data_IF_087007652311
#
_entry.id   IF_087007652311
#
_cell.length_a   1.000
_cell.length_b   1.000
_cell.length_c   1.000
_cell.angle_alpha   90.00
_cell.angle_beta   90.00
_cell.angle_gamma   90.00
#
_symmetry.space_group_name_H-M   'P 1'
#
loop_
_entity.id
_entity.type
_entity.pdbx_description
1 polymer ?
#
# COMPACT_ATOMS: atom_id res chain seq x y z
N UNK A 1 6.14 -16.10 -76.57
CA UNK A 1 4.90 -15.95 -76.96
C UNK A 1 4.22 -14.63 -76.10
N UNK A 2 3.88 -13.94 -76.22
CA UNK A 2 3.10 -12.97 -76.97
C UNK A 2 1.76 -13.10 -75.72
N UNK A 3 1.20 -12.11 -75.77
CA UNK A 3 0.86 -11.04 -75.80
C UNK A 3 0.06 -10.36 -75.13
N UNK A 4 0.08 -8.89 -75.32
CA UNK A 4 -1.07 -7.77 -75.10
C UNK A 4 -1.90 -7.24 -73.79
N UNK A 5 -1.94 -6.62 -73.35
CA UNK A 5 -2.44 -4.53 -73.40
C UNK A 5 -4.21 -4.38 -74.04
N UNK A 6 -4.04 -3.71 -72.83
CA UNK A 6 -5.84 -3.09 -72.84
C UNK A 6 -5.64 -1.87 -71.62
N UNK A 7 -5.85 -0.48 -72.23
CA UNK A 7 -5.67 0.46 -71.57
C UNK A 7 -7.69 0.72 -71.50
N UNK A 8 -8.05 1.85 -70.73
CA UNK A 8 -9.19 2.41 -70.95
C UNK A 8 -9.36 3.13 -69.19
N UNK A 9 -8.92 4.42 -69.26
CA UNK A 9 -9.27 5.77 -69.33
C UNK A 9 -10.87 6.03 -68.96
N UNK A 10 -11.12 6.50 -67.94
CA UNK A 10 -12.07 7.52 -67.73
C UNK A 10 -12.90 7.71 -66.71
N UNK A 11 -13.09 8.99 -65.94
CA UNK A 11 -13.89 9.65 -65.37
C UNK A 11 -13.88 10.02 -64.38
N UNK A 12 -13.96 11.52 -64.01
CA UNK A 12 -14.00 12.75 -63.05
C UNK A 12 -15.14 12.27 -62.73
N UNK A 13 -15.83 12.97 -61.45
CA UNK A 13 -17.04 13.71 -61.20
C UNK A 13 -16.28 13.89 -59.92
N UNK A 14 -16.44 15.37 -59.78
CA UNK A 14 -15.98 16.28 -58.57
C UNK A 14 -18.23 16.31 -58.09
N UNK A 15 -18.38 15.62 -57.07
CA UNK A 15 -19.40 16.22 -56.06
C UNK A 15 -18.62 17.33 -54.85
N UNK A 16 -18.90 18.14 -54.17
CA UNK A 16 -18.98 18.67 -53.15
C UNK A 16 -20.32 19.04 -52.77
N UNK A 17 -20.30 18.77 -51.52
CA UNK A 17 -21.42 19.64 -50.55
C UNK A 17 -21.57 19.55 -49.11
N UNK A 18 -21.00 20.49 -48.41
CA UNK A 18 -22.16 20.20 -46.75
C UNK A 18 -21.53 19.64 -45.91
N UNK A 19 -20.68 20.74 -45.20
CA UNK A 19 -20.20 20.90 -43.91
C UNK A 19 -21.59 20.29 -42.86
N UNK A 20 -21.09 19.77 -42.35
CA UNK A 20 -22.55 19.91 -40.54
C UNK A 20 -21.34 19.86 -39.36
N UNK A 21 -21.24 21.21 -38.99
CA UNK A 21 -21.05 21.56 -37.56
C UNK A 21 -21.24 20.41 -36.44
N UNK A 22 -20.97 19.32 -35.95
CA UNK A 22 -21.06 18.62 -34.85
C UNK A 22 -19.54 18.69 -34.10
N UNK A 23 -20.10 19.75 -33.16
CA UNK A 23 -18.98 20.01 -32.45
C UNK A 23 -18.92 18.33 -31.05
N UNK A 24 -17.97 17.73 -31.77
CA UNK A 24 -17.67 16.82 -31.30
C UNK A 24 -16.79 17.35 -29.90
N UNK A 25 -17.08 17.19 -28.78
CA UNK A 25 -15.98 16.96 -27.71
C UNK A 25 -14.66 15.74 -27.85
N UNK A 26 -13.62 16.13 -27.96
CA UNK A 26 -12.17 16.16 -27.98
C UNK A 26 -12.41 15.05 -26.92
N UNK A 27 -12.81 13.37 -27.02
CA UNK A 27 -11.89 12.79 -26.39
C UNK A 27 -10.49 13.04 -26.11
N UNK A 28 -9.87 12.98 -25.19
CA UNK A 28 -8.40 12.97 -25.05
C UNK A 28 -8.09 11.58 -25.40
N UNK A 29 -7.16 11.66 -26.48
CA UNK A 29 -5.87 10.43 -26.81
C UNK A 29 -5.50 10.17 -25.77
N UNK A 30 -6.23 9.50 -24.79
CA UNK A 30 -5.52 8.88 -23.58
C UNK A 30 -4.65 7.74 -24.07
N UNK A 31 -3.80 7.80 -24.50
CA UNK A 31 -2.57 6.81 -24.93
C UNK A 31 -2.19 5.37 -23.75
N UNK A 32 -2.25 4.43 -24.40
CA UNK A 32 -2.43 3.51 -23.46
C UNK A 32 -0.93 3.62 -22.59
N UNK A 33 -1.39 3.48 -21.28
CA UNK A 33 0.29 3.48 -20.42
C UNK A 33 0.60 2.47 -19.74
N UNK A 34 -0.15 1.36 -20.70
CA UNK A 34 0.46 0.07 -20.12
C UNK A 34 -0.22 -0.67 -19.42
N UNK A 35 0.51 -1.60 -18.40
CA UNK A 35 0.13 -2.34 -17.31
C UNK A 35 0.86 -2.03 -16.26
N UNK A 36 0.43 -1.78 -15.17
CA UNK A 36 1.53 -1.66 -13.93
C UNK A 36 1.39 -3.31 -13.01
N UNK A 37 2.10 -3.57 -12.38
CA UNK A 37 2.38 -4.37 -11.27
C UNK A 37 2.85 -3.97 -9.92
N UNK A 38 1.86 -4.48 -9.33
CA UNK A 38 2.08 -3.98 -7.73
C UNK A 38 1.99 -5.07 -7.16
N UNK A 39 3.15 -4.68 -5.93
CA UNK A 39 3.11 -6.18 -4.62
C UNK A 39 2.60 -5.54 -3.58
N UNK A 40 1.50 -6.20 -2.92
CA UNK A 40 1.38 -6.03 -1.95
C UNK A 40 1.92 -6.38 -0.62
N UNK A 41 1.83 -6.13 0.78
CA UNK A 41 2.90 -6.06 1.62
C UNK A 41 2.62 -7.36 2.36
N UNK A 42 1.04 -7.52 1.94
CA UNK A 42 0.13 -8.89 2.64
C UNK A 42 -0.59 -9.87 1.84
N UNK A 43 -1.02 -10.35 2.32
CA UNK A 43 -2.14 -11.16 1.83
C UNK A 43 -3.65 -10.37 1.52
N UNK A 44 -4.47 -11.01 0.46
CA UNK A 44 -5.53 -10.27 0.08
C UNK A 44 -6.62 -9.81 0.66
N UNK A 45 -6.38 -9.49 1.71
CA UNK A 45 -7.33 -9.10 2.66
C UNK A 45 -7.88 -7.64 2.86
N UNK A 46 -8.51 -7.08 4.04
CA UNK A 46 -9.51 -5.59 3.94
C UNK A 46 -7.91 -4.84 3.93
N UNK A 47 -7.13 -5.03 4.10
CA UNK A 47 -6.13 -3.96 4.06
C UNK A 47 -5.74 -2.84 2.75
N UNK A 48 -6.30 -3.88 1.65
CA UNK A 48 -6.39 -3.51 0.15
C UNK A 48 -7.02 -2.86 -0.61
N UNK A 49 -8.72 -2.60 0.70
CA UNK A 49 -9.44 -2.10 0.13
C UNK A 49 -10.04 -1.60 -0.99
N UNK A 50 -9.21 -0.19 -0.91
CA UNK A 50 -8.44 1.00 -1.97
C UNK A 50 -8.48 0.52 -3.45
N UNK A 51 -7.52 -0.48 -3.04
CA UNK A 51 -6.75 -1.24 -4.32
C UNK A 51 -7.84 -2.09 -5.08
N UNK A 52 -8.43 -2.74 -4.39
CA UNK A 52 -9.61 -3.83 -4.77
C UNK A 52 -11.08 -2.64 -5.44
N UNK A 53 -11.49 -1.73 -4.73
CA UNK A 53 -12.37 -0.72 -5.54
C UNK A 53 -11.55 -0.17 -6.68
N UNK A 54 -10.51 0.42 -6.68
CA UNK A 54 -9.68 0.82 -8.33
C UNK A 54 -10.21 -0.29 -8.91
N UNK A 55 -9.35 -1.45 -8.98
CA UNK A 55 -9.59 -2.48 -9.72
C UNK A 55 -11.02 -2.96 -10.20
N UNK A 56 -11.93 -3.48 -9.22
CA UNK A 56 -13.35 -3.72 -9.63
C UNK A 56 -14.04 -2.53 -10.07
N UNK A 57 -14.10 -1.36 -10.00
CA UNK A 57 -14.75 -0.30 -10.19
C UNK A 57 -14.03 0.30 -12.04
N UNK A 58 -12.84 -0.29 -12.31
CA UNK A 58 -12.27 0.22 -13.27
C UNK A 58 -11.61 1.12 -13.35
N UNK A 59 -11.20 1.94 -12.01
CA UNK A 59 -10.38 2.96 -12.24
C UNK A 59 -9.17 2.96 -12.65
N UNK A 60 -8.21 2.10 -12.73
CA UNK A 60 -6.82 1.85 -13.87
C UNK A 60 -7.10 2.23 -14.77
N UNK A 61 -8.45 1.60 -15.58
CA UNK A 61 -8.51 2.03 -16.93
C UNK A 61 -8.62 3.00 -17.75
N UNK A 62 -10.17 3.83 -16.39
CA UNK A 62 -10.52 4.88 -16.60
C UNK A 62 -8.99 5.99 -16.44
N UNK A 63 -8.20 5.73 -15.69
CA UNK A 63 -6.83 6.63 -15.74
C UNK A 63 -5.99 6.67 -17.03
N UNK A 64 -6.49 5.50 -17.79
CA UNK A 64 -5.45 4.97 -18.96
C UNK A 64 -4.71 4.12 -19.13
N UNK A 65 -4.59 3.09 -17.64
CA UNK A 65 -3.59 1.88 -17.61
C UNK A 65 -4.08 0.79 -18.40
N UNK A 66 -3.07 0.37 -19.16
CA UNK A 66 -4.27 -1.05 -19.43
C UNK A 66 -4.72 -2.17 -18.68
N UNK A 67 -4.01 -1.88 -17.51
CA UNK A 67 -4.69 -2.59 -15.90
C UNK A 67 -3.33 -2.58 -15.01
N UNK A 68 -3.90 -2.83 -14.07
CA UNK A 68 -3.28 -3.67 -12.96
C UNK A 68 -2.68 -4.65 -12.24
N UNK A 69 -1.88 -5.51 -12.18
CA UNK A 69 -2.01 -6.46 -11.17
C UNK A 69 -1.24 -6.57 -9.93
N UNK A 70 -2.53 -6.92 -9.90
CA UNK A 70 -2.04 -7.31 -7.78
C UNK A 70 -1.25 -8.65 -7.36
N UNK A 71 -0.32 -8.71 -6.99
CA UNK A 71 0.33 -9.70 -6.59
C UNK A 71 0.48 -9.90 -5.24
N UNK A 72 0.01 -10.66 -4.29
CA UNK A 72 -0.18 -11.19 -2.61
C UNK A 72 1.34 -11.17 -2.31
N UNK A 73 1.19 -10.32 -1.19
CA UNK A 73 2.31 -11.05 -0.28
C UNK A 73 2.49 -11.96 0.71
N UNK A 74 2.79 -12.20 2.37
CA UNK A 74 3.76 -11.39 2.58
C UNK A 74 5.22 -11.01 1.78
N UNK A 75 5.33 -9.33 1.75
CA UNK A 75 6.62 -9.00 0.84
C UNK A 75 6.93 -7.47 1.32
N UNK A 76 8.13 -6.97 2.01
CA UNK A 76 8.53 -5.69 1.72
C UNK A 76 8.75 -4.94 0.21
N UNK A 77 8.63 -5.91 -0.74
CA UNK A 77 8.40 -5.20 -1.86
C UNK A 77 9.79 -4.51 -2.62
N UNK A 78 10.64 -5.01 -1.43
CA UNK A 78 11.89 -4.55 -2.08
C UNK A 78 13.07 -4.68 -3.20
N UNK A 79 12.67 -6.27 -3.27
CA UNK A 79 13.41 -7.35 -4.08
C UNK A 79 12.69 -6.70 -5.43
N UNK A 80 11.31 -7.02 -5.01
CA UNK A 80 10.36 -7.01 -6.18
C UNK A 80 10.71 -5.47 -6.78
N UNK A 81 10.88 -4.39 -6.56
CA UNK A 81 11.05 -3.46 -6.81
C UNK A 81 12.66 -3.32 -7.57
N UNK A 82 13.86 -3.49 -6.91
CA UNK A 82 15.00 -3.57 -7.00
C UNK A 82 15.10 -4.72 -8.43
N UNK A 83 14.40 -5.45 -8.26
CA UNK A 83 14.55 -6.73 -9.79
C UNK A 83 13.65 -5.92 -11.09
N UNK A 84 12.75 -5.24 -10.55
CA UNK A 84 11.60 -4.86 -11.81
C UNK A 84 10.66 -5.87 -12.39
N UNK A 85 10.49 -6.65 -10.95
CA UNK A 85 9.54 -7.82 -11.11
C UNK A 85 8.27 -7.16 -10.53
N UNK A 86 8.50 -5.93 -9.40
CA UNK A 86 6.82 -5.15 -9.24
C UNK A 86 7.53 -3.61 -9.89
N UNK A 87 6.48 -2.51 -10.12
CA UNK A 87 6.82 -1.14 -10.48
C UNK A 87 6.31 -0.73 -9.16
N UNK A 88 5.13 -0.65 -8.96
CA UNK A 88 5.09 -0.46 -7.44
C UNK A 88 5.02 -1.71 -6.21
N UNK A 89 5.22 -1.29 -4.89
CA UNK A 89 5.48 -2.12 -3.86
C UNK A 89 4.27 -0.90 -2.63
N UNK A 90 3.15 -2.04 -2.03
CA UNK A 90 3.39 -1.71 -0.60
C UNK A 90 3.88 -1.86 0.03
N UNK A 91 4.58 -0.82 1.49
CA UNK A 91 5.67 -1.33 2.03
C UNK A 91 5.26 -0.55 2.99
N UNK A 92 6.47 -0.27 3.78
CA UNK A 92 6.75 0.74 5.22
C UNK A 92 8.03 0.93 5.02
N UNK A 93 8.02 2.68 5.97
CA UNK A 93 9.18 3.18 5.43
C UNK A 93 10.37 2.70 6.62
N UNK A 94 10.06 1.71 7.52
CA UNK A 94 11.31 0.75 7.46
C UNK A 94 12.43 0.05 7.02
N UNK A 95 11.55 -0.57 6.33
CA UNK A 95 11.91 -1.19 4.98
C UNK A 95 12.51 -0.60 3.93
N UNK A 96 11.95 0.01 3.33
CA UNK A 96 12.64 1.51 2.75
C UNK A 96 13.65 2.19 2.61
N UNK A 97 13.50 2.49 4.18
CA UNK A 97 14.70 3.03 4.48
C UNK A 97 16.19 2.59 5.14
N UNK A 98 15.89 0.71 5.45
CA UNK A 98 16.80 0.20 4.92
C UNK A 98 17.09 -0.14 4.40
N UNK A 99 16.65 -0.21 3.60
CA UNK A 99 16.93 -0.51 1.88
C UNK A 99 18.04 -0.01 1.60
N UNK A 100 17.36 1.37 1.34
CA UNK A 100 18.49 2.65 1.44
C UNK A 100 19.70 3.21 1.93
N UNK A 101 19.39 2.74 3.45
CA UNK A 101 20.79 3.06 4.08
C UNK A 101 21.83 2.21 3.87
N UNK A 102 21.70 0.63 4.09
CA UNK A 102 22.16 -0.20 3.89
C UNK A 102 22.72 -0.48 2.45
N UNK A 103 21.98 -0.90 1.56
CA UNK A 103 21.95 -1.27 0.30
C UNK A 103 22.09 -0.11 -0.76
N UNK A 104 21.98 1.34 -0.60
CA UNK A 104 22.05 1.97 -1.44
C UNK A 104 20.75 1.90 -2.52
N UNK A 105 20.07 1.60 -1.65
CA UNK A 105 18.51 1.24 -3.13
C UNK A 105 18.12 2.33 -3.45
N UNK A 106 18.02 2.73 -5.01
CA UNK A 106 17.28 3.58 -5.46
C UNK A 106 15.98 3.98 -5.45
N UNK A 107 15.14 3.85 -4.16
CA UNK A 107 13.68 3.76 -4.05
C UNK A 107 13.82 4.89 -2.93
N UNK A 108 11.70 5.22 -3.54
CA UNK A 108 11.27 5.95 -3.09
C UNK A 108 9.77 5.99 -2.43
N UNK A 109 9.35 6.73 -1.80
CA UNK A 109 8.25 6.76 -1.11
C UNK A 109 7.42 7.96 -1.78
N UNK A 110 6.37 7.86 -2.72
CA UNK A 110 5.22 8.20 -3.75
C UNK A 110 4.31 8.59 -2.46
N UNK A 111 3.97 8.25 -1.84
CA UNK A 111 2.56 8.64 -0.97
C UNK A 111 2.00 7.43 0.32
N UNK A 112 1.49 7.39 1.00
CA UNK A 112 1.66 6.63 2.22
C UNK A 112 -0.18 6.47 2.20
N UNK A 113 -1.14 5.17 2.15
CA UNK A 113 -2.40 5.22 2.48
C UNK A 113 -2.40 5.52 4.57
N UNK A 114 -1.42 4.72 5.07
CA UNK A 114 -1.26 4.57 6.27
C UNK A 114 -0.71 6.03 6.93
N UNK A 115 -1.51 7.01 7.67
CA UNK A 115 -0.76 7.79 8.21
C UNK A 115 -0.23 7.84 9.69
N UNK A 116 -0.28 6.78 10.23
CA UNK A 116 -0.07 5.89 11.57
C UNK A 116 0.23 4.31 11.70
N UNK A 117 1.55 4.12 11.71
CA UNK A 117 1.82 2.99 11.78
C UNK A 117 1.13 1.95 12.79
N UNK A 118 0.36 0.83 12.21
CA UNK A 118 -0.53 0.01 12.57
C UNK A 118 -0.01 -1.35 13.28
N UNK A 119 1.43 -1.58 13.28
CA UNK A 119 1.96 -2.48 13.79
C UNK A 119 1.92 -2.86 15.32
N UNK A 120 1.66 -3.90 15.89
CA UNK A 120 1.76 -4.26 17.22
C UNK A 120 2.44 -5.88 17.52
N UNK A 121 3.06 -5.82 18.98
CA UNK A 121 3.26 -6.99 19.34
C UNK A 121 2.44 -7.67 20.25
N UNK A 122 1.01 -8.46 19.45
CA UNK A 122 0.02 -8.97 19.58
C UNK A 122 0.60 -10.18 20.57
N UNK A 123 -0.28 -10.40 21.88
CA UNK A 123 -0.14 -11.37 22.90
C UNK A 123 -1.75 -11.57 23.27
N UNK A 124 -1.81 -12.34 24.51
CA UNK A 124 -2.63 -12.74 25.09
C UNK A 124 -2.68 -12.69 26.36
N UNK A 125 -3.43 -12.43 26.88
CA UNK A 125 -3.68 -11.60 28.64
C UNK A 125 -3.23 -12.56 29.36
N UNK A 126 -3.78 -14.18 29.15
CA UNK A 126 -3.39 -15.01 30.45
C UNK A 126 -2.08 -16.30 30.09
N UNK A 127 -1.72 -15.93 28.74
CA UNK A 127 -0.26 -15.92 28.13
C UNK A 127 0.78 -15.51 27.77
N UNK A 128 1.03 -14.28 26.96
CA UNK A 128 2.25 -13.58 26.60
C UNK A 128 2.20 -12.13 27.88
N UNK A 129 1.19 -11.62 27.78
CA UNK A 129 0.54 -10.46 28.38
C UNK A 129 1.93 -9.29 28.28
N UNK A 130 2.22 -8.78 26.76
CA UNK A 130 3.47 -7.86 26.41
C UNK A 130 2.58 -6.70 26.33
N UNK A 131 2.42 -6.15 27.32
CA UNK A 131 2.03 -4.45 27.40
C UNK A 131 2.98 -3.64 27.23
N UNK A 132 4.06 -3.82 27.28
CA UNK A 132 5.17 -3.21 27.33
C UNK A 132 6.55 -3.60 26.92
N UNK A 133 7.37 -2.68 25.96
CA UNK A 133 8.62 -3.07 25.47
C UNK A 133 9.82 -4.18 26.61
N UNK A 134 9.73 -3.94 27.85
CA UNK A 134 10.52 -4.70 29.23
C UNK A 134 9.74 -6.19 29.01
N UNK A 135 8.05 -6.17 29.05
CA UNK A 135 7.54 -7.13 28.76
C UNK A 135 8.21 -8.77 27.72
N UNK A 136 8.84 -7.81 26.98
CA UNK A 136 9.65 -8.86 25.68
C UNK A 136 10.53 -9.69 26.48
N UNK A 137 11.05 -9.33 27.19
CA UNK A 137 12.37 -10.03 27.49
C UNK A 137 12.27 -11.64 28.41
N UNK A 138 13.21 -12.60 27.83
CA UNK A 138 12.87 -13.84 27.59
C UNK A 138 11.56 -14.61 27.17
N UNK A 139 10.98 -13.45 26.07
CA UNK A 139 9.50 -13.94 25.75
C UNK A 139 9.91 -14.53 24.22
N UNK A 140 8.86 -15.32 23.61
CA UNK A 140 8.87 -16.03 22.34
C UNK A 140 7.94 -15.55 21.78
N UNK A 141 8.85 -14.19 20.26
CA UNK A 141 8.15 -13.70 19.57
C UNK A 141 8.10 -14.02 18.36
N UNK A 142 6.69 -14.28 17.43
CA UNK A 142 6.59 -15.06 16.64
C UNK A 142 6.64 -13.34 15.31
N UNK A 143 7.71 -13.91 14.56
CA UNK A 143 7.99 -13.04 13.15
C UNK A 143 8.13 -13.29 12.16
N UNK A 144 7.55 -12.67 11.23
CA UNK A 144 7.12 -12.57 9.52
C UNK A 144 8.99 -12.13 9.25
N UNK A 145 9.09 -13.50 8.18
CA UNK A 145 10.58 -13.10 7.47
C UNK A 145 10.13 -11.12 6.78
N UNK A 146 9.24 -10.58 6.01
CA UNK A 146 8.46 -9.70 5.50
C UNK A 146 8.87 -8.51 6.93
N UNK A 147 8.44 -8.79 8.19
CA UNK A 147 8.44 -7.96 9.75
C UNK A 147 10.19 -7.76 10.04
N UNK A 148 10.83 -8.75 9.87
CA UNK A 148 11.81 -8.56 10.51
C UNK A 148 12.47 -7.53 11.12
N UNK A 149 12.92 -6.69 9.76
CA UNK A 149 13.85 -4.99 10.11
C UNK A 149 12.65 -4.12 10.78
N UNK A 150 11.50 -4.69 10.25
CA UNK A 150 10.43 -3.71 11.45
C UNK A 150 10.93 -3.91 12.74
N UNK A 151 10.86 -5.34 12.99
CA UNK A 151 10.60 -5.56 14.57
C UNK A 151 12.24 -5.70 15.30
N UNK A 152 13.42 -5.50 14.81
CA UNK A 152 14.61 -5.35 15.07
C UNK A 152 14.37 -3.69 15.01
N UNK A 153 14.13 -2.89 14.44
CA UNK A 153 13.90 -1.09 14.53
C UNK A 153 13.12 -1.30 15.97
N UNK A 154 11.38 -1.58 16.65
CA UNK A 154 11.07 -1.91 17.37
C UNK A 154 12.06 -1.91 18.55
N UNK A 155 13.05 -2.89 18.74
CA UNK A 155 13.99 -3.60 19.71
C UNK A 155 15.17 -2.64 20.10
N UNK A 156 15.82 -1.79 18.77
CA UNK A 156 16.93 -0.94 18.69
C UNK A 156 15.95 0.45 19.49
N UNK A 157 15.04 1.17 19.54
CA UNK A 157 14.26 2.31 19.66
C UNK A 157 14.30 2.04 21.15
N UNK A 158 14.03 0.93 22.21
CA UNK A 158 13.61 0.97 23.40
C UNK A 158 14.93 0.36 23.93
N UNK A 159 16.48 -0.09 23.22
CA UNK A 159 17.49 -0.71 23.95
C UNK A 159 17.15 -1.78 23.95
N UNK A 160 16.34 -2.78 23.63
CA UNK A 160 16.54 -3.89 23.09
C UNK A 160 16.96 -4.67 22.08
N UNK A 161 17.71 -6.15 22.02
CA UNK A 161 18.02 -6.72 21.07
C UNK A 161 17.71 -8.40 20.61
N UNK A 162 17.64 -8.72 19.80
CA UNK A 162 17.05 -10.35 19.29
C UNK A 162 18.13 -11.25 20.52
N UNK A 163 19.32 -10.87 21.71
CA UNK A 163 19.62 -11.44 22.14
C UNK A 163 19.05 -11.56 23.74
N UNK A 164 17.66 -10.62 23.85
CA UNK A 164 16.90 -10.37 25.02
C UNK A 164 15.68 -11.44 25.28
N UNK A 165 15.45 -11.98 24.01
CA UNK A 165 14.29 -12.71 23.67
C UNK A 165 14.67 -13.75 22.81
N UNK A 166 13.66 -14.81 22.23
CA UNK A 166 13.48 -15.62 21.22
C UNK A 166 12.60 -15.73 20.14
N UNK A 167 13.47 -15.13 18.74
CA UNK A 167 12.62 -15.08 17.75
C UNK A 167 12.29 -16.10 16.83
N UNK A 168 11.06 -16.37 16.85
CA UNK A 168 10.43 -17.44 15.96
C UNK A 168 9.89 -16.93 14.90
N UNK A 169 10.15 -17.77 14.03
CA UNK A 169 9.64 -17.41 11.93
C UNK A 169 8.91 -18.12 12.18
N UNK A 170 7.82 -17.48 11.68
CA UNK A 170 6.11 -17.51 11.55
C UNK A 170 5.77 -17.07 10.25
N UNK A 171 4.75 -17.67 9.93
CA UNK A 171 3.74 -17.36 8.74
C UNK A 171 2.87 -16.41 8.85
N UNK A 172 1.35 -15.66 7.88
CA UNK A 172 0.58 -14.74 8.89
C UNK A 172 -0.31 -15.46 9.45
N UNK A 173 -0.68 -16.52 9.86
CA UNK A 173 -1.48 -16.99 10.55
C UNK A 173 -1.25 -17.11 12.12
N UNK A 174 -2.11 -16.54 12.84
CA UNK A 174 -2.02 -16.15 14.04
C UNK A 174 -1.93 -17.23 15.17
N UNK A 175 -2.55 -18.35 14.12
CA UNK A 175 -2.95 -19.69 15.04
C UNK A 175 -2.07 -20.09 15.83
N UNK A 176 -0.85 -19.77 15.47
CA UNK A 176 0.87 -20.20 16.29
C UNK A 176 0.58 -19.29 17.90
N UNK A 177 -0.42 -18.06 17.99
CA UNK A 177 -0.45 -17.45 19.36
C UNK A 177 -1.19 -17.95 20.27
N UNK A 178 -2.17 -18.64 19.35
CA UNK A 178 -3.80 -19.22 20.35
C UNK A 178 -3.01 -20.02 20.45
N UNK A 179 -2.15 -20.92 19.80
CA UNK A 179 -2.02 -22.39 20.26
C UNK A 179 -0.77 -22.59 21.68
N UNK A 180 -0.40 -21.12 21.83
CA UNK A 180 0.57 -21.44 22.74
C UNK A 180 2.13 -21.47 22.34
N UNK A 181 2.42 -21.81 20.93
CA UNK A 181 4.09 -21.67 20.48
C UNK A 181 4.50 -20.68 20.56
N UNK A 182 4.27 -19.73 20.55
CA UNK A 182 5.19 -17.99 20.73
C UNK A 182 4.18 -17.68 21.97
N UNK A 183 4.84 -16.57 22.65
CA UNK A 183 3.94 -15.43 23.78
C UNK A 183 3.58 -14.20 23.05
N UNK A 184 4.16 -14.27 21.62
CA UNK A 184 3.67 -12.69 21.08
C UNK A 184 3.84 -12.72 19.94
N UNK A 185 2.96 -12.02 19.12
CA UNK A 185 3.22 -12.28 17.78
C UNK A 185 3.26 -11.07 16.80
N UNK A 186 3.68 -10.53 15.75
CA UNK A 186 3.71 -9.15 15.03
C UNK A 186 2.17 -9.43 14.36
N UNK A 187 1.46 -8.27 14.34
CA UNK A 187 0.17 -8.03 14.14
C UNK A 187 0.00 -6.63 13.90
N UNK A 188 -0.81 -6.77 13.08
CA UNK A 188 -1.54 -5.16 12.79
C UNK A 188 -2.49 -4.93 13.79
N UNK A 189 -2.84 -4.15 14.36
CA UNK A 189 -4.13 -3.93 15.31
C UNK A 189 -5.48 -4.13 14.71
N UNK A 190 -5.39 -3.47 13.22
CA UNK A 190 -6.92 -3.53 12.26
C UNK A 190 -6.74 -5.25 12.14
N UNK A 191 -6.23 -6.06 12.14
CA UNK A 191 -6.29 -7.40 11.28
C UNK A 191 -5.93 -8.53 12.44
N UNK A 192 -4.63 -8.95 12.88
CA UNK A 192 -4.91 -10.35 13.76
C UNK A 192 -5.46 -9.85 15.19
N UNK A 193 -5.11 -8.44 15.48
CA UNK A 193 -5.82 -8.43 17.04
C UNK A 193 -7.24 -8.73 16.85
N UNK A 194 -7.90 -8.15 15.89
CA UNK A 194 -9.33 -8.19 15.99
C UNK A 194 -9.58 -9.40 15.73
N UNK A 195 -9.44 -10.55 14.96
CA UNK A 195 -9.54 -11.55 14.37
C UNK A 195 -9.25 -12.20 16.11
N UNK A 196 -8.15 -12.66 16.44
CA UNK A 196 -8.01 -13.29 18.19
C UNK A 196 -8.77 -12.83 18.78
N UNK A 197 -9.16 -11.74 19.10
CA UNK A 197 -10.27 -11.42 19.62
C UNK A 197 -11.76 -11.80 19.98
N UNK A 198 -12.26 -12.09 18.46
CA UNK A 198 -13.00 -12.33 18.07
C UNK A 198 -13.36 -14.04 18.09
N UNK A 199 -12.00 -14.60 18.35
CA UNK A 199 -11.95 -16.02 18.96
C UNK A 199 -11.90 -15.89 20.35
N UNK A 200 -12.75 -14.65 21.16
CA UNK A 200 -12.62 -14.80 22.61
C UNK A 200 -11.30 -14.67 23.36
N UNK A 201 -10.70 -14.46 22.73
CA UNK A 201 -9.13 -14.29 23.91
C UNK A 201 -9.18 -12.65 24.02
N UNK A 202 -8.51 -12.79 25.30
CA UNK A 202 -8.45 -11.06 25.88
C UNK A 202 -7.19 -10.92 25.30
N UNK A 203 -7.23 -10.07 24.75
CA UNK A 203 -5.48 -9.89 23.56
C UNK A 203 -4.73 -8.59 24.94
N UNK A 204 -3.99 -8.33 24.34
CA UNK A 204 -2.58 -7.38 25.20
C UNK A 204 -1.92 -6.79 23.78
N UNK A 205 -1.94 -5.36 23.62
CA UNK A 205 -1.40 -5.07 22.00
C UNK A 205 0.29 -4.16 22.61
N UNK A 206 0.82 -4.37 22.07
CA UNK A 206 2.13 -3.04 22.02
C UNK A 206 2.34 -2.66 20.95
N UNK A 207 1.83 -1.49 20.85
CA UNK A 207 1.38 -0.89 19.59
C UNK A 207 3.05 -0.21 19.24
N UNK A 208 3.37 -0.27 17.99
CA UNK A 208 4.77 0.23 17.53
C UNK A 208 4.65 1.99 17.60
N UNK A 209 4.04 2.42 17.04
CA UNK A 209 3.60 3.55 16.88
C UNK A 209 3.82 4.21 18.40
N UNK A 210 3.35 4.02 19.68
CA UNK A 210 3.18 4.69 20.79
C UNK A 210 4.85 4.15 21.52
N UNK A 211 5.73 3.09 20.72
CA UNK A 211 6.79 2.61 21.24
C UNK A 211 7.69 2.91 20.69
N UNK A 212 7.91 4.17 20.10
CA UNK A 212 9.16 4.50 19.60
C UNK A 212 9.09 4.41 18.37
N UNK A 213 8.11 4.33 17.27
CA UNK A 213 7.84 3.83 15.79
C UNK A 213 6.65 4.53 15.17
N UNK A 214 6.58 5.99 15.70
CA UNK A 214 5.16 6.83 14.76
C UNK A 214 5.77 7.05 13.23
N UNK A 215 5.53 6.00 12.35
CA UNK A 215 6.24 6.68 11.01
C UNK A 215 4.73 6.20 10.13
N UNK A 216 4.98 6.33 8.56
CA UNK A 216 3.56 6.49 7.61
C UNK A 216 3.97 4.65 7.10
N UNK A 217 2.86 4.23 7.10
CA UNK A 217 2.86 2.94 6.66
C UNK A 217 1.80 2.67 5.46
N UNK A 218 2.00 1.63 4.69
CA UNK A 218 1.48 1.14 3.57
C UNK A 218 1.58 2.09 2.68
N UNK A 219 3.07 2.08 2.35
CA UNK A 219 3.70 3.32 1.40
C UNK A 219 3.65 2.83 -0.03
N UNK A 220 3.25 3.62 -0.77
CA UNK A 220 3.19 3.74 -2.40
C UNK A 220 4.93 3.90 -2.50
N UNK A 221 5.39 2.70 -2.40
CA UNK A 221 7.03 2.65 -2.91
C UNK A 221 7.58 2.50 -4.50
N UNK A 222 8.48 2.66 -5.11
CA UNK A 222 8.84 2.97 -6.58
C UNK A 222 10.30 2.98 -6.69
N UNK A 223 11.22 2.27 -7.75
CA UNK A 223 12.37 2.54 -7.79
C UNK A 223 12.11 4.08 -8.39
N UNK A 224 13.59 5.12 -8.14
CA UNK A 224 13.59 5.80 -9.48
C UNK A 224 13.82 6.33 -10.55
N UNK A 225 14.01 4.68 -11.12
CA UNK A 225 13.80 4.47 -12.42
C UNK A 225 12.69 4.50 -12.52
N UNK A 226 11.67 4.04 -11.98
CA UNK A 226 10.25 4.01 -12.61
C UNK A 226 9.88 5.35 -12.65
N UNK A 227 9.91 6.21 -11.75
CA UNK A 227 9.85 7.43 -11.74
C UNK A 227 10.10 8.70 -12.70
N UNK A 228 10.94 7.85 -13.53
CA UNK A 228 11.89 8.62 -14.66
C UNK A 228 10.94 8.19 -15.83
N UNK A 229 10.80 7.08 -16.23
CA UNK A 229 10.28 5.97 -17.14
C UNK A 229 9.04 5.75 -17.39
N UNK A 230 7.79 6.03 -16.27
CA UNK A 230 6.69 5.42 -15.95
C UNK A 230 5.94 6.78 -15.37
N UNK A 231 6.20 7.85 -15.20
CA UNK A 231 6.07 8.90 -14.46
C UNK A 231 4.51 9.16 -14.94
N UNK A 232 4.34 9.22 -16.18
CA UNK A 232 2.75 9.53 -16.34
C UNK A 232 1.73 8.19 -15.98
N UNK A 233 2.73 6.82 -16.08
CA UNK A 233 1.54 5.82 -15.43
C UNK A 233 1.42 5.62 -14.39
N UNK A 234 2.59 6.28 -13.52
CA UNK A 234 2.00 6.32 -11.86
C UNK A 234 1.73 7.50 -11.36
N UNK A 235 1.65 8.53 -12.13
CA UNK A 235 0.31 9.35 -11.67
C UNK A 235 -1.38 8.18 -12.33
N UNK A 236 -1.83 8.38 -13.25
CA UNK A 236 -2.62 7.31 -13.26
C UNK A 236 -2.94 6.55 -12.36
N UNK A 237 -1.93 5.65 -11.63
CA UNK A 237 -1.93 4.49 -10.54
C UNK A 237 -2.57 5.79 -9.53
N UNK A 238 -1.88 6.98 -8.86
CA UNK A 238 -2.30 7.70 -7.86
C UNK A 238 -3.31 8.07 -8.22
N UNK A 239 -4.12 8.49 -9.09
CA UNK A 239 -5.25 9.07 -9.50
C UNK A 239 -6.71 7.62 -9.02
N UNK A 240 -6.21 6.73 -9.46
CA UNK A 240 -7.09 5.36 -9.57
C UNK A 240 -7.15 5.26 -7.89
N UNK A 241 -6.35 5.13 -7.21
CA UNK A 241 -5.83 4.86 -6.17
C UNK A 241 -7.07 5.79 -5.11
N UNK A 242 -6.42 6.80 -5.17
CA UNK A 242 -7.23 7.99 -4.73
C UNK A 242 -8.61 7.85 -4.82
N UNK A 243 -9.32 7.52 -6.23
CA UNK A 243 -10.60 6.93 -6.49
C UNK A 243 -11.13 5.83 -5.51
N UNK A 244 -10.36 4.51 -5.55
CA UNK A 244 -10.51 3.34 -4.93
C UNK A 244 -10.50 3.52 -3.41
N UNK A 245 -9.30 4.47 -2.78
CA UNK A 245 -9.58 4.77 -1.38
C UNK A 245 -10.91 6.02 -1.04
N UNK A 246 -11.01 6.37 -1.69
CA UNK A 246 -12.48 7.34 -1.42
C UNK A 246 -13.77 6.81 -1.32
N UNK A 247 -13.63 5.63 -2.32
CA UNK A 247 -14.66 4.44 -1.61
C UNK A 247 -14.34 3.71 -0.83
N UNK A 248 -13.60 3.25 -0.46
CA UNK A 248 -13.13 2.05 0.68
C UNK A 248 -13.66 3.33 2.25
N UNK A 249 -13.01 4.69 2.30
CA UNK A 249 -13.93 5.15 3.35
C UNK A 249 -14.84 5.20 3.46
N UNK A 250 -15.57 5.80 2.09
CA UNK A 250 -16.53 5.87 2.48
C UNK A 250 -17.84 5.03 2.81
N UNK A 251 -17.40 3.59 2.22
CA UNK A 251 -18.06 2.26 2.47
C UNK A 251 -17.02 1.01 3.42
N UNK A 252 -16.32 1.67 4.16
CA UNK A 252 -15.26 0.21 4.44
C UNK A 252 -15.81 -0.97 4.75
N UNK A 253 -17.12 -1.47 4.76
CA UNK A 253 -17.63 -2.57 5.07
C UNK A 253 -17.73 -3.34 3.68
N UNK A 254 -17.79 -2.61 2.49
CA UNK A 254 -17.75 -3.04 0.98
C UNK A 254 -16.60 -3.20 0.38
N UNK A 255 -15.94 -2.37 1.02
CA UNK A 255 -14.29 -2.96 1.01
C UNK A 255 -13.30 -4.11 1.49
N UNK A 256 -13.99 -4.43 2.59
CA UNK A 256 -14.19 -5.88 3.30
C UNK A 256 -14.38 -6.73 2.64
N UNK A 257 -15.86 -6.96 2.30
CA UNK A 257 -16.78 -7.53 1.00
C UNK A 257 -16.06 -7.81 -0.17
N UNK A 258 -15.14 -7.17 -0.35
CA UNK A 258 -14.22 -7.00 -1.92
C UNK A 258 -13.08 -8.22 -1.34
N UNK A 259 -12.32 -7.68 -0.36
CA UNK A 259 -11.40 -9.02 0.09
C UNK A 259 -12.24 -10.47 0.37
N UNK A 260 -12.87 -10.45 1.23
CA UNK A 260 -13.82 -11.85 1.38
C UNK A 260 -13.94 -12.57 0.32
N UNK A 261 -14.81 -11.67 -0.44
CA UNK A 261 -16.00 -13.14 -1.75
C UNK A 261 -15.36 -12.82 -2.97
N UNK A 262 -14.28 -11.84 -3.06
CA UNK A 262 -13.57 -11.58 -4.39
C UNK A 262 -12.28 -11.82 -4.28
N UNK A 263 -11.31 -10.99 -4.05
CA UNK A 263 -9.87 -11.10 -4.03
C UNK A 263 -9.28 -11.93 -3.23
N UNK A 264 -9.99 -12.33 -1.85
CA UNK A 264 -9.26 -13.35 -0.82
C UNK A 264 -9.68 -14.05 -0.26
N UNK A 265 -10.89 -14.47 -1.80
CA UNK A 265 -12.10 -15.63 -1.08
C UNK A 265 -11.18 -17.31 -0.77
N UNK A 266 -10.16 -17.58 -1.41
CA UNK A 266 -9.54 -18.59 -0.85
C UNK A 266 -8.95 -18.60 0.43
N UNK A 267 -8.93 -17.97 1.48
CA UNK A 267 -8.51 -17.21 2.37
C UNK A 267 -9.12 -17.89 3.57
N UNK A 268 -10.31 -17.78 3.78
CA UNK A 268 -10.87 -17.70 4.62
C UNK A 268 -11.26 -17.16 5.58
N UNK A 269 -11.20 -15.74 5.41
CA UNK A 269 -11.16 -14.55 5.58
C UNK A 269 -12.77 -14.53 6.45
N UNK A 270 -12.38 -13.78 7.85
CA UNK A 270 -13.93 -13.62 8.26
C UNK A 270 -14.35 -12.19 8.31
N UNK A 271 -15.78 -12.44 7.88
CA UNK A 271 -16.61 -11.45 7.41
C UNK A 271 -17.12 -10.26 8.43
N UNK A 272 -16.92 -10.38 9.61
CA UNK A 272 -17.09 -9.56 10.85
C UNK A 272 -15.82 -8.95 11.06
N UNK A 273 -15.26 -9.89 11.45
CA UNK A 273 -13.56 -9.53 11.56
C UNK A 273 -13.24 -7.93 10.52
N UNK A 274 -13.38 -8.71 9.34
CA UNK A 274 -12.80 -7.54 8.06
C UNK A 274 -13.25 -6.84 7.68
N UNK A 275 -14.84 -6.36 8.24
CA UNK A 275 -15.82 -5.25 7.99
C UNK A 275 -15.11 -4.18 9.27
N UNK A 276 -14.88 -4.85 10.85
CA UNK A 276 -14.64 -4.06 11.92
C UNK A 276 -13.26 -3.27 11.19
N UNK A 277 -12.21 -4.82 11.19
CA UNK A 277 -10.57 -3.75 10.04
C UNK A 277 -10.94 -3.12 9.43
N UNK A 278 -11.45 -3.01 8.58
CA UNK A 278 -11.72 -1.88 7.24
C UNK A 278 -12.56 -0.18 8.24
N UNK A 279 -13.48 -0.68 8.94
CA UNK A 279 -13.98 0.59 9.15
C UNK A 279 -12.92 1.28 10.35
N UNK A 280 -12.23 0.42 11.01
CA UNK A 280 -10.83 1.47 12.11
C UNK A 280 -9.73 1.97 10.92
N UNK A 281 -9.32 0.81 10.21
CA UNK A 281 -8.14 1.66 9.08
C UNK A 281 -8.92 2.77 8.33
N UNK A 282 -10.14 2.84 8.00
CA UNK A 282 -10.51 3.69 7.25
C UNK A 282 -10.42 5.03 8.08
N UNK A 283 -11.32 4.96 9.73
CA UNK A 283 -11.30 5.81 10.50
C UNK A 283 -9.89 6.23 11.20
N UNK A 284 -8.82 5.53 11.12
CA UNK A 284 -8.06 5.92 12.34
C UNK A 284 -6.37 5.53 12.07
N UNK A 285 -6.51 5.23 10.75
CA UNK A 285 -4.92 5.24 9.51
C UNK A 285 -4.88 5.59 8.51
N UNK A 286 -6.46 5.90 8.00
CA UNK A 286 -6.02 6.43 6.65
C UNK A 286 -6.45 8.10 6.59
N UNK A 287 -8.21 8.44 7.39
CA UNK A 287 -8.08 9.85 7.44
C UNK A 287 -7.27 10.04 8.76
N UNK A 288 -7.07 11.33 8.26
CA UNK A 288 -6.08 12.23 10.02
C UNK A 288 -6.48 13.74 8.88
N UNK A 289 -6.28 14.98 9.89
CA UNK A 289 -6.01 15.97 9.79
C UNK A 289 -5.68 16.62 8.44
N UNK A 290 -4.20 15.99 8.15
CA UNK A 290 -3.69 15.68 7.26
C UNK A 290 -3.99 15.61 5.44
N UNK A 291 -4.76 14.27 5.82
CA UNK A 291 -5.47 13.55 4.43
C UNK A 291 -7.08 14.17 4.33
N UNK A 292 -7.20 15.13 5.40
CA UNK A 292 -8.81 15.72 5.12
C UNK A 292 -8.40 17.37 4.64
N UNK A 293 -6.97 17.50 5.12
CA UNK A 293 -6.95 19.28 4.20
C UNK A 293 -6.11 19.07 2.94
N UNK A 294 -5.17 18.38 2.67
CA UNK A 294 -4.41 17.57 1.66
C UNK A 294 -4.46 17.01 0.55
N UNK A 295 -5.51 16.21 1.22
CA UNK A 295 -5.94 14.75 0.00
C UNK A 295 -5.30 13.55 0.40
N UNK A 296 -6.09 12.37 0.24
CA UNK A 296 -5.30 11.00 0.61
C UNK A 296 -3.85 10.86 -0.06
N UNK A 297 -3.19 9.99 0.93
CA UNK A 297 -1.47 9.75 0.59
C UNK A 297 -0.48 10.86 0.60
N UNK A 298 -1.27 11.73 0.99
CA UNK A 298 -0.27 12.90 1.37
C UNK A 298 0.51 12.62 2.59
N UNK A 299 1.69 13.19 2.37
CA UNK A 299 2.33 12.98 3.94
C UNK A 299 3.32 14.60 4.29
N UNK A 300 2.56 15.13 5.41
CA UNK A 300 2.93 16.29 5.90
C UNK A 300 4.61 16.59 6.13
N UNK A 301 5.00 17.31 6.12
CA UNK A 301 6.44 17.63 6.89
C UNK A 301 6.76 17.49 8.44
N UNK A 302 5.73 17.93 9.00
CA UNK A 302 5.78 16.90 10.46
C UNK A 302 6.20 15.16 10.53
N UNK A 303 5.09 14.87 9.78
CA UNK A 303 4.81 13.34 9.45
C UNK A 303 5.82 12.89 9.06
N UNK A 304 6.67 13.50 8.08
CA UNK A 304 8.34 12.96 7.46
C UNK A 304 9.24 13.44 8.49
N UNK A 305 9.02 14.31 9.23
CA UNK A 305 10.23 14.33 10.04
C UNK A 305 10.22 13.24 11.36
N UNK A 306 8.98 13.09 11.80
CA UNK A 306 8.34 12.08 12.85
C UNK A 306 8.94 10.50 12.25
N UNK A 307 8.74 10.17 11.03
CA UNK A 307 9.02 9.33 10.63
C UNK A 307 11.03 9.06 9.96
N UNK A 308 11.33 10.06 10.19
CA UNK A 308 13.14 9.94 9.43
C UNK A 308 13.53 9.84 11.25
N UNK A 309 12.52 10.67 12.35
CA UNK A 309 13.26 10.65 13.80
C UNK A 309 13.21 9.22 14.16
N UNK A 310 11.97 8.43 13.71
CA UNK A 310 11.51 6.83 14.23
C UNK A 310 12.99 6.11 13.94
N UNK A 311 13.28 6.05 12.71
CA UNK A 311 14.40 5.41 11.70
C UNK A 311 15.39 5.67 12.24
N UNK A 312 16.25 6.70 12.42
CA UNK A 312 17.39 7.24 13.21
C UNK A 312 17.35 6.39 14.70
N UNK A 313 16.41 6.63 15.73
CA UNK A 313 16.12 6.05 16.27
C UNK A 313 16.16 4.05 16.78
N UNK A 314 16.26 4.08 15.68
CA UNK A 314 16.20 2.40 15.13
C UNK A 314 17.58 2.03 14.48
N UNK A 315 18.14 3.14 14.24
CA UNK A 315 20.02 3.08 13.60
C UNK A 315 19.90 3.10 12.31
N UNK A 316 18.59 3.41 11.66
CA UNK A 316 18.67 3.40 9.87
C UNK A 316 19.00 4.88 9.51
N UNK A 317 20.31 5.10 8.91
CA UNK A 317 20.12 6.75 8.72
C UNK A 317 19.95 7.12 7.30
N UNK A 318 18.64 7.83 7.24
CA UNK A 318 18.34 8.20 5.75
C UNK A 318 17.75 9.81 6.06
N UNK A 319 17.61 10.43 5.00
CA UNK A 319 17.19 11.96 5.27
C UNK A 319 15.63 11.53 4.64
N UNK A 320 14.47 12.87 4.47
CA UNK A 320 13.92 13.15 3.90
C UNK A 320 13.60 12.82 2.39
N UNK A 321 14.66 13.23 2.21
CA UNK A 321 15.29 13.25 0.43
C UNK A 321 15.16 12.56 -0.10
N UNK A 322 16.30 11.76 0.94
CA UNK A 322 16.32 10.25 0.54
C UNK A 322 14.74 9.12 0.48
N UNK A 323 14.15 9.24 1.21
CA UNK A 323 13.26 8.25 1.66
C UNK A 323 11.68 9.14 0.42
N UNK A 324 11.74 10.02 0.51
CA UNK A 324 10.26 10.73 -0.04
C UNK A 324 10.62 11.58 -1.45
N UNK A 325 9.77 11.28 -1.54
CA UNK A 325 9.51 12.04 -3.89
C UNK A 325 7.58 11.87 -3.85
N UNK A 326 7.37 13.29 -3.20
CA UNK A 326 5.98 13.52 -3.31
C UNK A 326 5.29 14.42 -4.57
N UNK A 327 6.60 14.85 -5.27
CA UNK A 327 6.34 15.31 -6.24
C UNK A 327 5.29 14.83 -7.69
N UNK A 328 5.09 13.31 -7.35
CA UNK A 328 4.12 12.99 -8.04
C UNK A 328 2.33 13.22 -7.73
N UNK A 329 2.43 13.20 -6.67
CA UNK A 329 1.51 13.29 -5.66
C UNK A 329 0.94 14.79 -5.87
N UNK A 330 1.59 15.65 -5.58
CA UNK A 330 1.46 17.09 -5.91
C UNK A 330 1.05 17.27 -7.56
N UNK A 331 1.48 16.77 -8.63
CA UNK A 331 1.03 17.30 -9.74
C UNK A 331 0.08 16.46 -9.85
N UNK A 332 -0.83 15.14 -9.18
CA UNK A 332 -1.84 14.48 -9.19
C UNK A 332 -2.78 15.70 -8.81
N UNK A 333 -2.60 16.14 -7.65
CA UNK A 333 -3.54 16.81 -6.81
C UNK A 333 -3.95 18.07 -7.75
N UNK A 334 -2.34 19.08 -8.11
CA UNK A 334 -2.76 20.06 -9.29
C UNK A 334 -3.37 19.75 -10.59
N UNK A 335 -2.84 18.87 -10.93
CA UNK A 335 -4.09 18.36 -12.41
C UNK A 335 -5.64 17.76 -11.77
N UNK A 336 -6.08 17.12 -10.99
CA UNK A 336 -7.16 16.89 -10.35
C UNK A 336 -7.29 17.46 -9.16
N UNK A 337 -7.82 18.74 -8.92
CA UNK A 337 -7.84 19.48 -7.71
C UNK A 337 -9.34 19.19 -7.08
N UNK A 338 -10.32 18.65 -7.41
CA UNK A 338 -11.95 17.40 -7.48
C UNK A 338 -11.07 16.35 -6.37
N UNK A 339 -10.22 15.93 -6.44
CA UNK A 339 -9.48 14.77 -5.66
C UNK A 339 -9.25 14.43 -4.36
N UNK A 340 -8.83 15.81 -3.94
CA UNK A 340 -8.69 16.35 -2.89
C UNK A 340 -9.55 16.16 -1.56
N UNK A 341 -11.07 16.05 -2.12
CA UNK A 341 -11.95 15.95 -1.20
C UNK A 341 -12.65 14.10 -1.20
N UNK A 342 -12.48 13.84 -0.43
CA UNK A 342 -13.05 12.21 -0.53
C UNK A 342 -13.94 12.11 0.57
N UNK A 343 -13.91 12.89 1.27
CA UNK A 343 -15.23 12.32 2.39
C UNK A 343 -16.12 13.40 2.36
N UNK A 344 -17.36 13.07 2.37
CA UNK A 344 -19.02 13.30 2.24
C UNK A 344 -19.00 14.03 3.25
#
# INVERSE_FOLDING_TARGET
MAGVAGLAIGGASVLASCASDSSGASAADGGDLGTLKVQLSWIKNEEFAGEFFADSKGYFTEAGLAGVTLTPGPSTGVAELLSGSADVALSDAVSIGTAIAQQEAPLKIIGATYQKNPFTVLSIKTAGNIATPADLAGKKIGVQASNTSLFQALLAANGLSESDLTVVPVEYDPSVLVNGTVDGFIAYLTNEAITVAAEGYEVVNLPFADNGLPFVAETFSVSEQAIAEKRDALKAFLVAEIKGWTDAVNDPEAGAMLAVENYGKDLGLNEESSKKGATIQAEELVVSDETVSNGLFTISETLQSETIASLAGAGIDVTAEDLFDLTLLDEVYEENPELMKYAA
#
